data_IF_130972693243
#
_entry.id   IF_130972693243
#
_cell.length_a   1.000
_cell.length_b   1.000
_cell.length_c   1.000
_cell.angle_alpha   90.00
_cell.angle_beta   90.00
_cell.angle_gamma   90.00
#
_symmetry.space_group_name_H-M   'P 1'
#
loop_
_entity.id
_entity.type
_entity.pdbx_description
1 polymer ?
#
# COMPACT_ATOMS: atom_id res chain seq x y z
N UNK A 1 -29.05 3.39 -17.44
CA UNK A 1 -29.03 2.49 -18.35
C UNK A 1 -28.80 1.38 -17.79
N UNK A 2 -30.14 0.59 -17.10
CA UNK A 2 -30.19 -0.84 -16.23
C UNK A 2 -30.21 -1.96 -17.14
N UNK A 3 -29.37 -3.25 -16.94
CA UNK A 3 -29.02 -3.96 -17.63
C UNK A 3 -29.67 -5.08 -16.90
N UNK A 4 -30.96 -5.98 -17.30
CA UNK A 4 -31.49 -6.98 -16.80
C UNK A 4 -30.88 -8.10 -17.68
N UNK A 5 -30.73 -8.83 -16.82
CA UNK A 5 -30.29 -10.48 -17.51
C UNK A 5 -31.19 -11.66 -17.05
N UNK A 6 -31.75 -12.22 -18.20
CA UNK A 6 -33.26 -13.27 -17.85
C UNK A 6 -32.94 -14.21 -18.35
N UNK A 7 -33.03 -15.56 -17.59
CA UNK A 7 -32.67 -17.05 -17.93
C UNK A 7 -33.46 -17.50 -18.41
N UNK A 8 -33.70 -17.77 -19.89
CA UNK A 8 -34.74 -18.50 -19.98
C UNK A 8 -34.00 -19.67 -21.23
N UNK A 9 -34.32 -20.70 -19.94
CA UNK A 9 -33.63 -22.05 -20.41
C UNK A 9 -32.36 -22.37 -20.02
N UNK A 10 -32.26 -24.16 -20.41
CA UNK A 10 -30.50 -24.08 -19.69
C UNK A 10 -29.38 -24.16 -21.05
N UNK A 11 -29.44 -22.77 -22.35
CA UNK A 11 -28.33 -22.29 -22.75
C UNK A 11 -28.39 -21.56 -23.94
N UNK A 12 -29.35 -20.27 -23.64
CA UNK A 12 -29.73 -19.01 -24.28
C UNK A 12 -29.83 -17.90 -23.38
N UNK A 13 -28.90 -17.00 -23.64
CA UNK A 13 -29.11 -15.39 -22.89
C UNK A 13 -29.54 -14.85 -23.83
N UNK A 14 -30.22 -14.08 -23.46
CA UNK A 14 -31.40 -12.97 -24.04
C UNK A 14 -30.64 -11.83 -23.44
N UNK A 15 -29.93 -10.31 -24.22
CA UNK A 15 -29.67 -9.15 -23.65
C UNK A 15 -31.25 -8.24 -24.16
N UNK A 16 -31.70 -7.95 -23.29
CA UNK A 16 -32.78 -6.80 -23.78
C UNK A 16 -31.86 -5.56 -22.92
N UNK A 17 -32.10 -4.61 -24.08
CA UNK A 17 -32.18 -2.99 -23.84
C UNK A 17 -33.01 -2.48 -24.17
N UNK A 18 -33.47 -1.74 -22.54
CA UNK A 18 -34.55 -1.54 -22.40
C UNK A 18 -33.94 0.14 -22.86
N UNK A 19 -35.07 1.32 -23.96
CA UNK A 19 -35.04 2.81 -23.71
C UNK A 19 -36.02 2.96 -23.42
N UNK A 20 -36.20 3.94 -22.44
CA UNK A 20 -37.57 4.83 -21.90
C UNK A 20 -37.30 6.28 -23.31
N UNK A 21 -38.43 6.44 -23.77
CA UNK A 21 -38.60 6.97 -24.53
C UNK A 21 -37.51 7.88 -25.68
N UNK A 22 -38.19 7.03 -27.22
CA UNK A 22 -38.18 7.96 -28.00
C UNK A 22 -38.97 7.05 -29.25
N UNK A 23 -40.17 7.76 -29.83
CA UNK A 23 -40.82 6.58 -30.97
C UNK A 23 -40.26 6.53 -31.49
N UNK A 24 -40.59 5.94 -32.95
CA UNK A 24 -40.66 4.33 -33.80
C UNK A 24 -39.59 4.20 -34.37
N UNK A 25 -39.49 2.65 -35.82
CA UNK A 25 -39.97 1.84 -35.01
C UNK A 25 -38.65 0.51 -35.79
N UNK A 26 -38.65 -0.46 -35.23
CA UNK A 26 -38.19 -1.56 -36.08
C UNK A 26 -36.96 -1.59 -36.05
N UNK A 27 -35.89 -2.38 -35.52
CA UNK A 27 -34.75 -3.27 -36.27
C UNK A 27 -34.43 -3.96 -35.38
N UNK A 28 -35.05 -5.41 -34.84
CA UNK A 28 -34.53 -6.75 -34.41
C UNK A 28 -33.62 -7.31 -35.03
N UNK A 29 -32.43 -7.02 -35.19
CA UNK A 29 -31.16 -7.87 -34.83
C UNK A 29 -31.50 -9.38 -34.55
N UNK A 30 -31.24 -10.70 -35.05
CA UNK A 30 -31.35 -11.80 -34.53
C UNK A 30 -30.23 -12.14 -35.19
N UNK A 31 -29.39 -12.49 -34.73
CA UNK A 31 -28.03 -13.52 -35.04
C UNK A 31 -28.23 -14.85 -34.88
N UNK A 32 -28.59 -15.56 -35.78
CA UNK A 32 -28.99 -16.85 -36.06
C UNK A 32 -27.69 -17.95 -36.54
N UNK A 33 -26.95 -17.94 -36.15
CA UNK A 33 -25.37 -18.63 -36.45
C UNK A 33 -26.48 -20.35 -36.95
N UNK A 34 -27.01 -20.51 -38.15
CA UNK A 34 -27.14 -22.20 -37.78
C UNK A 34 -25.82 -22.51 -38.11
N UNK A 35 -25.73 -23.90 -37.85
CA UNK A 35 -24.85 -24.89 -38.06
C UNK A 35 -26.04 -26.12 -37.67
N UNK A 36 -25.58 -26.42 -39.66
CA UNK A 36 -26.08 -28.12 -40.50
C UNK A 36 -25.08 -28.55 -40.51
N UNK A 37 -25.37 -29.86 -39.68
CA UNK A 37 -25.24 -31.31 -40.41
C UNK A 37 -23.98 -31.43 -41.11
N UNK A 38 -23.19 -32.74 -40.48
CA UNK A 38 -22.71 -33.87 -41.08
C UNK A 38 -21.42 -34.09 -41.81
N UNK A 39 -20.45 -34.38 -41.78
CA UNK A 39 -19.64 -35.49 -41.66
C UNK A 39 -18.88 -36.42 -40.65
N UNK A 40 -18.80 -37.12 -40.83
CA UNK A 40 -18.12 -37.97 -39.75
C UNK A 40 -16.74 -38.15 -40.40
N UNK A 41 -15.76 -37.74 -39.89
CA UNK A 41 -14.29 -37.91 -40.06
C UNK A 41 -13.74 -38.09 -38.37
N UNK A 42 -13.14 -39.32 -38.20
CA UNK A 42 -12.92 -39.39 -37.16
C UNK A 42 -11.04 -38.57 -37.01
N UNK A 43 -10.97 -37.86 -36.19
CA UNK A 43 -9.98 -37.36 -35.43
C UNK A 43 -9.63 -37.86 -33.86
N UNK A 44 -8.54 -38.31 -33.94
CA UNK A 44 -7.98 -39.14 -32.76
C UNK A 44 -8.28 -38.07 -31.54
N UNK A 45 -8.63 -38.40 -30.60
CA UNK A 45 -7.85 -37.87 -29.14
C UNK A 45 -6.82 -37.59 -29.19
N UNK A 46 -6.32 -36.10 -29.12
CA UNK A 46 -5.56 -35.29 -28.42
C UNK A 46 -5.33 -35.02 -27.46
N UNK A 47 -5.32 -35.64 -26.49
CA UNK A 47 -4.88 -35.72 -25.41
C UNK A 47 -4.27 -34.05 -24.79
N UNK A 48 -5.01 -33.29 -24.72
CA UNK A 48 -4.41 -31.56 -24.32
C UNK A 48 -3.62 -32.61 -22.93
N UNK A 49 -2.26 -32.78 -23.24
CA UNK A 49 -1.39 -32.89 -22.12
C UNK A 49 -0.89 -31.39 -21.52
N UNK A 50 -1.81 -31.07 -20.31
CA UNK A 50 -1.20 -29.94 -19.82
C UNK A 50 0.26 -29.60 -19.46
N UNK A 51 0.22 -28.25 -20.36
CA UNK A 51 2.04 -28.35 -20.68
C UNK A 51 3.02 -28.22 -19.40
N UNK A 52 3.40 -29.19 -18.66
CA UNK A 52 4.34 -28.99 -17.50
C UNK A 52 5.40 -28.35 -17.96
N UNK A 53 5.86 -27.64 -17.11
CA UNK A 53 7.36 -26.79 -16.84
C UNK A 53 8.15 -27.53 -17.22
N UNK A 54 9.15 -27.77 -17.73
CA UNK A 54 10.15 -28.79 -18.19
C UNK A 54 10.68 -28.58 -16.96
N UNK A 55 11.41 -29.83 -16.88
CA UNK A 55 12.84 -30.18 -15.20
C UNK A 55 14.11 -30.70 -15.98
N UNK A 56 14.77 -30.02 -14.92
CA UNK A 56 16.11 -30.73 -15.46
C UNK A 56 16.24 -32.65 -15.59
N UNK A 57 15.29 -33.46 -15.23
CA UNK A 57 15.30 -34.12 -16.08
C UNK A 57 15.07 -34.91 -17.41
N UNK A 58 13.97 -33.66 -18.11
CA UNK A 58 13.65 -33.86 -19.35
C UNK A 58 14.58 -33.11 -20.39
N UNK A 59 15.92 -31.87 -19.59
CA UNK A 59 16.93 -31.62 -20.38
C UNK A 59 18.00 -32.70 -20.42
N UNK A 60 18.08 -33.78 -19.25
CA UNK A 60 18.95 -34.69 -18.99
C UNK A 60 18.74 -35.84 -20.08
N UNK A 61 16.94 -36.43 -20.23
CA UNK A 61 16.77 -37.14 -21.19
C UNK A 61 16.77 -36.58 -22.79
N UNK A 62 16.41 -35.85 -22.91
CA UNK A 62 16.50 -34.70 -23.96
C UNK A 62 18.45 -34.75 -25.04
N UNK A 63 19.09 -34.37 -23.86
CA UNK A 63 20.95 -34.03 -24.49
C UNK A 63 21.49 -35.24 -24.42
N UNK A 64 20.35 -36.35 -23.91
CA UNK A 64 21.12 -38.18 -23.84
C UNK A 64 22.37 -38.06 -22.83
N UNK A 65 22.82 -37.30 -21.38
CA UNK A 65 23.57 -37.43 -20.78
C UNK A 65 23.21 -37.86 -19.03
N UNK A 66 23.78 -37.93 -17.92
CA UNK A 66 22.96 -37.68 -16.61
C UNK A 66 22.69 -36.42 -15.78
N UNK A 67 21.66 -36.19 -14.91
CA UNK A 67 21.12 -35.02 -14.22
C UNK A 67 22.29 -34.52 -13.66
N UNK A 68 23.31 -35.27 -13.25
CA UNK A 68 24.65 -34.57 -12.66
C UNK A 68 24.78 -33.64 -13.56
N UNK A 69 25.48 -34.12 -14.78
CA UNK A 69 25.80 -33.34 -15.78
C UNK A 69 25.18 -32.02 -16.18
N UNK A 70 23.77 -32.01 -16.29
CA UNK A 70 22.75 -31.06 -16.53
C UNK A 70 23.17 -30.12 -15.61
N UNK A 71 23.26 -30.39 -13.92
CA UNK A 71 23.34 -29.66 -12.96
C UNK A 71 24.14 -28.86 -13.08
N UNK A 72 25.66 -29.50 -13.62
CA UNK A 72 27.32 -28.93 -13.54
C UNK A 72 26.73 -28.01 -14.45
N UNK A 73 26.57 -27.81 -16.00
CA UNK A 73 25.99 -27.04 -17.18
C UNK A 73 25.36 -26.08 -16.57
N UNK A 74 24.32 -26.32 -15.59
CA UNK A 74 23.10 -25.00 -15.34
C UNK A 74 23.74 -24.44 -14.01
N UNK A 75 24.70 -24.70 -13.64
CA UNK A 75 25.40 -24.37 -12.18
C UNK A 75 26.51 -23.34 -12.64
N UNK A 76 26.80 -23.90 -13.99
CA UNK A 76 28.33 -23.71 -14.41
C UNK A 76 29.55 -24.21 -13.87
N UNK A 77 29.20 -25.15 -12.99
CA UNK A 77 30.45 -25.74 -12.46
C UNK A 77 31.77 -26.51 -13.32
N UNK A 78 32.42 -26.44 -13.27
CA UNK A 78 33.81 -27.10 -14.05
C UNK A 78 33.74 -28.44 -13.81
N UNK A 79 34.31 -29.12 -15.18
CA UNK A 79 34.43 -30.51 -15.24
C UNK A 79 33.47 -31.37 -16.15
N UNK A 80 32.57 -30.66 -17.43
CA UNK A 80 32.41 -31.27 -17.83
C UNK A 80 32.38 -30.72 -19.59
N UNK A 81 33.01 -31.48 -20.34
CA UNK A 81 33.69 -31.35 -21.81
C UNK A 81 32.82 -30.17 -22.24
N UNK A 82 33.36 -29.35 -23.32
CA UNK A 82 32.67 -28.70 -24.19
C UNK A 82 31.88 -29.36 -24.97
N UNK A 83 31.92 -30.05 -25.55
CA UNK A 83 30.88 -31.52 -26.56
C UNK A 83 29.42 -31.40 -25.94
N UNK A 84 29.59 -31.76 -24.24
CA UNK A 84 28.77 -32.38 -23.51
C UNK A 84 27.61 -31.14 -23.13
N UNK A 85 28.34 -30.05 -22.61
CA UNK A 85 27.96 -28.56 -22.29
C UNK A 85 27.61 -28.01 -23.69
N UNK A 86 28.01 -28.24 -24.77
CA UNK A 86 27.07 -27.78 -25.90
C UNK A 86 25.48 -28.61 -26.75
N UNK A 87 25.82 -29.75 -25.75
CA UNK A 87 24.54 -30.82 -26.00
C UNK A 87 23.61 -30.71 -25.07
N UNK A 88 23.40 -29.81 -23.78
CA UNK A 88 23.05 -29.45 -22.67
C UNK A 88 22.57 -28.35 -23.12
N UNK A 89 23.19 -26.95 -23.59
CA UNK A 89 22.71 -25.76 -23.91
C UNK A 89 21.88 -26.00 -24.85
N UNK A 90 21.69 -26.81 -25.74
CA UNK A 90 20.89 -27.15 -27.05
C UNK A 90 19.73 -27.54 -26.65
N UNK A 91 19.68 -28.44 -25.14
CA UNK A 91 18.57 -29.35 -24.95
C UNK A 91 18.29 -28.18 -24.15
N UNK A 92 18.81 -27.51 -23.32
CA UNK A 92 17.68 -26.31 -22.56
C UNK A 92 16.78 -25.36 -23.82
N UNK A 93 17.86 -24.50 -24.62
CA UNK A 93 17.03 -24.01 -25.90
C UNK A 93 15.70 -24.66 -26.00
N UNK A 94 16.03 -25.83 -27.01
CA UNK A 94 14.91 -26.86 -27.69
C UNK A 94 13.52 -26.71 -26.57
N UNK A 95 13.43 -26.74 -25.31
CA UNK A 95 12.97 -27.06 -23.78
C UNK A 95 12.43 -25.93 -23.62
N UNK A 96 12.76 -25.02 -23.84
CA UNK A 96 12.57 -23.52 -23.05
C UNK A 96 13.14 -23.95 -21.95
N UNK A 97 13.68 -24.39 -21.13
CA UNK A 97 14.02 -24.90 -20.03
C UNK A 97 14.59 -23.65 -19.35
N UNK A 98 13.78 -23.01 -18.08
CA UNK A 98 13.77 -21.88 -17.02
C UNK A 98 14.43 -23.22 -15.94
N UNK A 99 15.88 -22.54 -15.44
CA UNK A 99 16.42 -22.75 -14.23
C UNK A 99 15.37 -22.55 -12.97
N UNK A 100 14.87 -23.61 -12.20
CA UNK A 100 14.08 -22.97 -10.73
C UNK A 100 14.98 -22.90 -9.80
N UNK A 101 15.19 -21.14 -9.55
CA UNK A 101 15.66 -20.15 -8.95
C UNK A 101 15.89 -20.71 -7.51
N UNK A 102 14.00 -20.94 -7.26
CA UNK A 102 13.98 -20.92 -6.10
C UNK A 102 14.83 -22.36 -5.17
N UNK A 103 14.60 -23.20 -6.18
CA UNK A 103 15.13 -24.67 -5.79
C UNK A 103 17.01 -25.26 -5.68
N UNK A 104 17.37 -23.61 -6.48
CA UNK A 104 18.89 -23.87 -6.69
C UNK A 104 19.18 -22.79 -5.33
N UNK A 105 18.83 -21.87 -4.91
CA UNK A 105 18.95 -20.45 -3.85
C UNK A 105 18.79 -21.33 -2.46
N UNK A 106 17.66 -21.93 -2.71
CA UNK A 106 17.19 -22.44 -0.92
C UNK A 106 18.69 -23.84 -0.69
N UNK A 107 19.61 -24.18 -1.74
CA UNK A 107 20.82 -24.93 -1.44
C UNK A 107 22.26 -24.45 -0.98
N UNK A 108 22.16 -23.25 -1.87
CA UNK A 108 23.50 -22.11 -2.44
C UNK A 108 23.07 -21.37 -1.01
N UNK A 109 22.45 -21.04 -0.46
CA UNK A 109 22.36 -19.65 0.47
C UNK A 109 21.80 -19.90 2.00
N UNK A 110 21.77 -21.46 2.78
CA UNK A 110 21.42 -21.85 3.65
C UNK A 110 20.25 -21.77 4.14
N UNK A 111 19.33 -21.84 2.75
CA UNK A 111 18.02 -21.53 2.82
C UNK A 111 17.47 -20.41 3.02
N UNK A 112 17.78 -19.65 2.63
CA UNK A 112 17.67 -18.22 2.41
C UNK A 112 16.91 -18.28 0.72
N UNK A 113 15.69 -17.19 0.82
CA UNK A 113 14.84 -17.19 -0.34
C UNK A 113 15.13 -15.69 -1.43
N UNK A 114 15.80 -14.98 -0.37
CA UNK A 114 16.15 -13.62 -1.31
C UNK A 114 14.83 -12.55 -1.66
N UNK A 115 13.98 -12.99 -0.96
CA UNK A 115 12.33 -12.16 -0.85
C UNK A 115 12.50 -11.62 0.57
N UNK A 116 11.61 -11.11 0.64
CA UNK A 116 10.50 -10.39 1.68
C UNK A 116 9.57 -9.84 1.46
N UNK A 117 8.77 -10.03 2.48
CA UNK A 117 7.33 -9.33 2.28
C UNK A 117 7.05 -7.54 3.03
N UNK A 118 6.46 -7.45 2.84
CA UNK A 118 5.85 -5.82 2.53
C UNK A 118 4.26 -5.59 2.49
N UNK A 119 3.40 -5.66 3.69
CA UNK A 119 2.10 -5.07 3.96
C UNK A 119 2.38 -4.04 4.20
N UNK A 120 1.03 -2.99 3.33
CA UNK A 120 0.91 -2.27 3.67
C UNK A 120 -0.46 -1.61 3.51
N UNK A 121 -0.87 -0.37 3.84
CA UNK A 121 -1.99 -0.12 4.08
C UNK A 121 -2.76 -0.06 2.73
N UNK A 122 -2.92 0.87 1.74
CA UNK A 122 -2.60 0.87 0.39
C UNK A 122 -1.68 1.70 -0.28
N UNK A 123 -1.44 0.81 -1.61
CA UNK A 123 -0.43 0.96 -2.39
C UNK A 123 -0.76 2.23 -2.95
N UNK A 124 -1.88 2.20 -3.26
CA UNK A 124 -2.62 3.82 -4.12
C UNK A 124 -2.08 5.41 -3.40
N UNK A 125 -2.06 5.03 -2.06
CA UNK A 125 -1.97 6.55 -1.29
C UNK A 125 -0.07 6.59 -1.57
N UNK A 126 -0.11 7.63 -2.15
CA UNK A 126 1.20 7.98 -2.43
C UNK A 126 2.44 8.24 -1.48
N UNK A 127 2.05 8.25 -0.07
CA UNK A 127 3.07 8.07 1.13
C UNK A 127 3.40 6.81 1.25
N UNK A 128 2.76 5.45 1.23
CA UNK A 128 2.99 4.34 1.07
C UNK A 128 3.39 3.96 -0.47
N UNK A 129 3.39 4.31 -1.55
CA UNK A 129 3.87 4.31 -2.57
C UNK A 129 5.65 4.76 -2.33
N UNK A 130 5.75 5.70 -2.09
CA UNK A 130 6.99 6.24 -1.63
C UNK A 130 7.46 5.23 -0.26
N UNK A 131 6.77 5.33 0.86
CA UNK A 131 7.42 4.13 1.56
C UNK A 131 8.05 2.69 0.87
N UNK A 132 7.31 2.19 -0.13
CA UNK A 132 7.36 0.77 -0.71
C UNK A 132 8.53 1.27 -1.60
N UNK A 133 8.78 2.12 -2.39
CA UNK A 133 10.11 2.76 -2.89
C UNK A 133 11.01 2.93 -2.61
N UNK A 134 11.36 2.92 -1.00
CA UNK A 134 12.50 3.05 -0.50
C UNK A 134 12.85 1.71 0.05
N UNK A 135 12.04 1.07 0.39
CA UNK A 135 12.51 -0.62 0.90
C UNK A 135 13.11 -1.21 -0.26
N UNK A 136 12.27 -0.83 -1.61
CA UNK A 136 12.15 -2.08 -2.91
C UNK A 136 13.97 -1.58 -3.11
N UNK A 137 14.46 0.32 -3.10
CA UNK A 137 15.40 0.55 -3.67
C UNK A 137 16.69 -0.20 -2.64
N UNK A 138 16.41 0.07 -1.05
CA UNK A 138 17.70 -1.00 -0.25
C UNK A 138 17.57 -2.39 -0.27
N UNK A 139 16.23 -2.86 -0.73
CA UNK A 139 16.82 -4.71 -0.85
C UNK A 139 16.92 -4.58 -2.25
N UNK A 140 16.66 -3.85 -3.23
CA UNK A 140 17.63 -4.43 -4.44
C UNK A 140 18.65 -4.03 -4.63
N UNK A 141 19.39 -3.20 -3.69
CA UNK A 141 20.82 -3.19 -3.96
C UNK A 141 21.73 -4.86 -2.96
N UNK A 142 20.64 -5.31 -2.32
CA UNK A 142 21.16 -6.49 -1.59
C UNK A 142 20.92 -7.35 -2.37
N UNK A 143 20.15 -7.40 -3.71
CA UNK A 143 19.81 -8.38 -4.46
C UNK A 143 18.19 -9.16 -4.12
N UNK A 144 17.43 -8.57 -3.32
CA UNK A 144 16.35 -8.88 -2.62
C UNK A 144 15.74 -8.90 -3.30
N UNK A 145 14.26 -8.96 -3.44
CA UNK A 145 12.67 -8.48 -4.12
C UNK A 145 12.15 -8.79 -3.00
N UNK A 146 11.05 -7.75 -3.29
CA UNK A 146 10.15 -7.30 -2.39
C UNK A 146 8.87 -7.80 -2.80
N UNK A 147 8.35 -8.82 -2.20
CA UNK A 147 6.61 -9.18 -2.71
C UNK A 147 5.53 -8.09 -1.56
N UNK A 148 5.04 -6.88 -2.02
CA UNK A 148 4.08 -5.99 -1.51
C UNK A 148 2.58 -6.59 -1.81
N UNK A 149 1.89 -6.36 -0.59
CA UNK A 149 0.18 -6.15 -0.39
C UNK A 149 -0.57 -4.84 0.16
N UNK A 150 -1.46 -4.74 -0.37
CA UNK A 150 -2.29 -3.96 0.66
C UNK A 150 -3.51 -4.39 1.54
N UNK A 151 -3.33 -3.95 2.53
CA UNK A 151 -4.53 -4.60 3.79
C UNK A 151 -5.88 -3.88 3.50
N UNK A 152 -6.03 -2.62 3.45
CA UNK A 152 -6.51 -1.27 3.14
C UNK A 152 -7.01 -1.35 4.91
N UNK A 153 -6.47 -1.23 5.52
CA UNK A 153 -6.91 -0.99 7.66
C UNK A 153 -7.50 -2.21 7.29
N UNK A 154 -7.72 -3.56 7.34
CA UNK A 154 -8.30 -4.68 7.22
C UNK A 154 -7.47 -5.61 7.98
N UNK A 155 -7.60 -6.27 9.21
CA UNK A 155 -6.64 -7.43 10.11
C UNK A 155 -6.78 -8.53 9.49
N UNK A 156 -7.75 -8.67 8.82
CA UNK A 156 -8.15 -10.06 8.55
C UNK A 156 -7.54 -9.96 6.80
N UNK A 157 -7.29 -9.25 5.96
CA UNK A 157 -6.56 -9.06 4.85
C UNK A 157 -4.71 -8.99 5.48
N UNK A 158 -3.92 -8.50 6.39
CA UNK A 158 -2.95 -8.45 7.35
C UNK A 158 -2.98 -9.92 7.26
N UNK A 159 -3.25 -10.63 7.97
CA UNK A 159 -3.22 -11.92 8.12
C UNK A 159 -3.11 -12.68 6.93
N UNK A 160 -4.05 -12.83 6.19
CA UNK A 160 -3.96 -13.47 4.95
C UNK A 160 -2.27 -13.30 3.84
N UNK A 161 -2.09 -11.84 3.88
CA UNK A 161 -0.92 -11.56 3.09
C UNK A 161 0.13 -12.05 4.23
N UNK A 162 0.52 -12.06 5.29
CA UNK A 162 1.34 -12.51 6.29
C UNK A 162 1.55 -13.77 5.86
N UNK A 163 0.22 -14.92 5.60
CA UNK A 163 0.43 -16.10 5.73
C UNK A 163 0.72 -16.60 4.12
N UNK A 164 -0.01 -15.61 3.29
CA UNK A 164 0.84 -15.82 1.92
C UNK A 164 2.07 -15.51 1.66
N UNK A 165 2.77 -14.61 2.61
CA UNK A 165 4.24 -14.87 2.62
C UNK A 165 4.93 -15.70 3.19
N UNK A 166 4.39 -16.35 4.10
CA UNK A 166 5.27 -17.34 5.39
C UNK A 166 4.94 -18.66 4.14
N UNK A 167 4.06 -18.76 3.09
CA UNK A 167 3.50 -19.83 2.55
C UNK A 167 5.22 -19.95 1.46
N UNK A 168 5.00 -18.80 0.87
CA UNK A 168 6.48 -18.67 0.06
C UNK A 168 7.86 -18.48 0.77
N UNK A 169 7.58 -19.00 2.04
CA UNK A 169 8.99 -18.87 2.48
C UNK A 169 9.85 -17.42 2.73
N UNK A 170 9.42 -15.73 2.83
CA UNK A 170 9.93 -14.96 2.51
C UNK A 170 11.28 -14.83 3.97
N UNK A 171 12.24 -14.45 3.58
CA UNK A 171 13.32 -14.13 4.48
C UNK A 171 13.17 -13.05 5.73
N UNK A 172 11.89 -12.34 5.43
CA UNK A 172 11.73 -11.56 6.56
C UNK A 172 10.62 -10.42 6.33
N UNK A 173 9.69 -10.34 7.11
CA UNK A 173 8.31 -9.28 7.04
C UNK A 173 8.38 -8.06 7.21
N UNK A 174 8.47 -6.46 5.94
CA UNK A 174 8.01 -5.50 7.12
C UNK A 174 6.53 -5.41 7.01
N UNK A 175 6.16 -4.54 8.20
CA UNK A 175 4.42 -4.51 8.03
C UNK A 175 4.25 -2.91 8.60
N UNK A 176 3.51 -2.19 7.89
CA UNK A 176 2.42 -1.42 8.32
C UNK A 176 1.37 -1.66 9.09
N UNK A 177 1.13 -1.80 10.16
CA UNK A 177 0.04 -2.59 11.12
C UNK A 177 -1.17 -1.88 10.49
N UNK A 178 -2.19 -2.67 10.28
CA UNK A 178 -3.48 -2.46 10.12
C UNK A 178 -4.46 -2.48 11.79
N UNK A 179 -4.17 -2.93 13.11
CA UNK A 179 -4.45 -3.08 14.14
C UNK A 179 -3.34 -3.25 15.39
N UNK A 180 -3.69 -3.24 16.74
CA UNK A 180 -2.97 -2.85 17.46
C UNK A 180 -2.57 -4.24 18.22
N UNK A 181 -3.43 -5.31 17.92
CA UNK A 181 -3.07 -7.24 18.08
C UNK A 181 -2.23 -7.46 17.34
N UNK A 182 -0.80 -7.66 17.33
CA UNK A 182 0.06 -8.79 16.63
C UNK A 182 0.44 -9.88 17.13
N UNK A 183 -0.58 -10.20 18.42
CA UNK A 183 0.14 -11.60 18.70
C UNK A 183 0.52 -12.68 17.82
N UNK A 184 -0.82 -12.84 16.77
CA UNK A 184 -0.56 -13.88 15.98
C UNK A 184 1.14 -14.50 14.94
N UNK A 185 1.58 -13.00 15.58
CA UNK A 185 2.74 -13.24 14.62
C UNK A 185 3.89 -13.73 15.56
N UNK A 186 3.75 -13.70 16.99
CA UNK A 186 5.00 -14.94 17.68
C UNK A 186 5.02 -15.94 17.09
N UNK A 187 4.31 -16.83 16.39
CA UNK A 187 4.73 -18.29 16.14
C UNK A 187 5.69 -17.76 14.85
N UNK A 188 5.72 -16.70 13.79
CA UNK A 188 6.14 -16.32 13.22
C UNK A 188 7.92 -16.06 13.26
N UNK A 189 8.08 -14.61 14.32
CA UNK A 189 9.33 -14.73 15.41
C UNK A 189 10.17 -15.80 16.10
N UNK A 190 9.13 -16.77 16.71
CA UNK A 190 9.88 -18.17 17.14
C UNK A 190 10.19 -19.02 16.07
N UNK A 191 9.74 -18.95 14.68
CA UNK A 191 10.09 -19.56 13.93
C UNK A 191 11.79 -18.77 13.06
N UNK A 192 11.94 -17.75 13.95
CA UNK A 192 13.05 -16.67 13.22
C UNK A 192 12.71 -16.08 12.14
N UNK A 193 11.86 -15.68 12.10
CA UNK A 193 10.87 -14.81 10.44
C UNK A 193 11.66 -13.41 11.30
N UNK A 194 12.09 -12.32 11.04
CA UNK A 194 12.46 -11.11 10.87
C UNK A 194 11.87 -10.25 10.77
N UNK A 195 11.06 -9.95 11.23
CA UNK A 195 9.86 -8.50 11.63
C UNK A 195 10.40 -7.33 12.07
N UNK A 196 9.69 -6.54 11.29
CA UNK A 196 9.87 -4.67 12.00
C UNK A 196 8.79 -4.39 11.15
N UNK A 197 7.65 -3.28 12.01
CA UNK A 197 6.84 -2.50 12.39
C UNK A 197 7.28 -0.92 11.47
N UNK A 198 6.34 -0.45 10.54
CA UNK A 198 7.25 0.85 10.00
C UNK A 198 5.62 1.41 10.06
N UNK A 199 5.94 3.13 9.92
CA UNK A 199 4.51 3.69 10.07
C UNK A 199 4.11 3.70 11.34
N UNK A 200 4.06 2.70 12.24
CA UNK A 200 3.07 2.58 13.23
C UNK A 200 3.79 1.57 14.30
N UNK A 201 3.98 2.07 15.35
CA UNK A 201 4.23 0.82 16.26
C UNK A 201 3.92 -0.68 16.26
N UNK A 202 4.83 -1.97 16.97
CA UNK A 202 4.01 -3.40 16.80
C UNK A 202 3.07 -3.45 18.06
N UNK A 203 2.65 -2.65 18.52
CA UNK A 203 1.10 -3.28 19.71
C UNK A 203 2.34 -3.88 21.10
N UNK A 204 1.77 -4.88 20.88
CA UNK A 204 2.18 -5.95 22.06
C UNK A 204 3.56 -6.96 21.70
N UNK A 205 3.72 -6.81 20.51
CA UNK A 205 4.61 -7.57 20.00
C UNK A 205 6.04 -6.73 20.34
N UNK A 206 7.37 -7.57 20.97
CA UNK A 206 8.49 -6.97 21.22
C UNK A 206 9.29 -7.67 19.64
N UNK A 207 9.45 -6.36 18.79
CA UNK A 207 9.88 -6.31 17.69
C UNK A 207 10.02 -4.95 17.23
N UNK A 208 11.26 -4.26 16.33
CA UNK A 208 11.58 -3.41 15.58
C UNK A 208 10.55 -2.35 15.07
N UNK A 209 11.12 -1.72 15.04
CA UNK A 209 10.15 -0.30 14.73
C UNK A 209 10.72 1.15 14.21
N UNK A 210 9.66 1.19 13.38
CA UNK A 210 10.17 2.94 12.48
C UNK A 210 9.21 3.62 12.42
N UNK A 211 8.64 4.95 13.21
CA UNK A 211 7.68 5.71 13.40
C UNK A 211 8.02 6.96 13.08
N UNK A 212 6.80 7.83 12.16
CA UNK A 212 6.87 9.44 12.97
C UNK A 212 6.91 9.85 13.85
N UNK A 213 7.47 11.36 14.25
CA UNK A 213 6.71 11.81 15.18
C UNK A 213 5.13 12.70 15.38
N UNK A 214 4.60 11.39 15.01
CA UNK A 214 3.19 11.97 14.87
C UNK A 214 2.92 13.20 15.95
N UNK A 215 3.13 12.88 17.30
CA UNK A 215 2.09 13.87 18.44
C UNK A 215 3.49 15.57 17.97
N UNK A 216 4.03 15.42 18.38
CA UNK A 216 5.06 16.63 18.42
C UNK A 216 4.99 17.24 16.95
N UNK A 217 4.95 16.87 15.61
CA UNK A 217 4.47 17.10 14.46
C UNK A 217 3.08 17.76 14.12
N UNK A 218 2.16 17.28 15.26
CA UNK A 218 0.31 17.65 15.38
C UNK A 218 0.60 18.79 16.74
N UNK A 219 1.52 19.17 17.39
CA UNK A 219 1.76 20.10 18.16
C UNK A 219 2.67 20.65 17.74
N UNK A 220 3.40 20.85 16.58
CA UNK A 220 3.89 22.11 15.86
C UNK A 220 2.99 22.41 14.62
N UNK A 221 1.86 22.20 14.14
CA UNK A 221 1.06 22.60 13.07
C UNK A 221 0.17 23.62 14.07
N UNK A 222 -0.53 23.04 14.96
CA UNK A 222 -1.34 23.70 15.99
C UNK A 222 -0.77 24.79 16.54
N UNK A 223 0.11 24.93 17.08
CA UNK A 223 1.02 26.28 17.81
C UNK A 223 1.24 27.08 16.69
N UNK A 224 0.99 26.48 15.37
CA UNK A 224 1.78 27.53 14.27
C UNK A 224 0.19 28.27 13.90
N UNK A 225 -0.81 27.45 13.86
CA UNK A 225 -2.16 28.46 14.08
C UNK A 225 -2.46 29.41 15.25
N UNK A 226 -2.31 28.53 16.14
CA UNK A 226 -2.48 29.47 17.69
C UNK A 226 -1.34 30.91 17.58
N UNK A 227 -0.10 30.89 17.31
CA UNK A 227 0.70 31.92 16.98
C UNK A 227 0.18 32.76 16.08
N UNK A 228 -0.78 32.93 15.22
CA UNK A 228 -1.38 33.23 14.04
C UNK A 228 -2.51 34.01 14.84
N UNK A 229 -3.14 33.44 15.99
CA UNK A 229 -4.31 34.40 16.77
C UNK A 229 -5.44 33.20 16.33
N UNK A 230 -5.35 32.21 16.13
CA UNK A 230 -6.60 31.11 15.65
C UNK A 230 -6.66 30.63 17.04
N UNK A 231 -8.16 30.42 17.04
CA UNK A 231 -8.48 30.28 18.67
C UNK A 231 -10.08 29.07 17.81
N UNK A 232 -10.37 28.72 17.58
CA UNK A 232 -11.42 28.09 17.13
C UNK A 232 -10.72 27.07 15.58
N UNK A 233 -9.96 26.27 15.85
CA UNK A 233 -9.44 25.16 14.87
C UNK A 233 -9.80 24.00 14.57
N UNK A 234 -10.43 23.68 13.47
CA UNK A 234 -11.27 21.92 13.47
C UNK A 234 -10.15 21.29 12.77
N UNK A 235 -10.16 20.30 13.56
CA UNK A 235 -9.86 18.66 13.18
C UNK A 235 -10.41 17.95 12.73
N UNK A 236 -9.99 17.74 11.35
CA UNK A 236 -9.96 16.23 10.15
C UNK A 236 -9.34 15.36 10.72
N UNK A 237 -10.02 13.96 10.85
CA UNK A 237 -9.00 12.70 11.70
C UNK A 237 -9.38 11.16 10.53
N UNK A 238 -8.61 10.85 10.31
CA UNK A 238 -9.05 9.35 10.23
C UNK A 238 -10.10 8.60 11.36
N UNK A 239 -9.83 7.14 11.08
CA UNK A 239 -10.08 6.12 12.46
C UNK A 239 -9.50 6.07 13.30
N UNK A 240 -10.16 6.09 14.78
CA UNK A 240 -8.76 6.68 15.96
C UNK A 240 -8.32 5.18 16.37
N UNK A 241 -8.92 3.91 15.11
CA UNK A 241 -8.09 2.81 15.37
C UNK A 241 -6.69 2.84 15.02
N UNK A 242 -6.61 3.46 14.79
CA UNK A 242 -5.18 3.67 13.64
C UNK A 242 -4.26 4.32 14.83
N UNK A 243 -3.32 4.32 15.19
CA UNK A 243 -2.47 4.52 15.96
C UNK A 243 -1.92 5.81 15.54
N UNK A 244 -1.81 6.15 14.37
CA UNK A 244 -1.11 7.50 13.67
C UNK A 244 -2.25 8.53 14.02
N UNK A 245 -3.41 8.04 14.03
CA UNK A 245 -4.87 9.10 13.62
C UNK A 245 -4.85 9.47 15.26
N UNK A 246 -4.78 8.50 15.95
CA UNK A 246 -4.85 8.97 17.59
C UNK A 246 -4.03 10.10 17.88
N UNK A 247 -2.54 9.27 17.67
CA UNK A 247 -1.53 10.11 18.09
C UNK A 247 -1.95 11.84 17.47
N UNK A 248 -1.95 11.66 16.34
CA UNK A 248 -2.55 13.03 15.39
C UNK A 248 -3.32 13.97 16.72
N UNK A 249 -4.19 13.16 17.08
CA UNK A 249 -5.40 13.89 17.76
C UNK A 249 -5.31 14.22 18.98
N UNK A 250 -4.52 13.28 19.55
CA UNK A 250 -3.79 13.72 20.58
C UNK A 250 -2.75 14.70 20.60
N UNK A 251 -1.77 14.88 19.69
CA UNK A 251 -1.08 16.03 19.34
C UNK A 251 -1.77 17.38 19.44
N UNK A 252 -2.84 17.58 18.78
CA UNK A 252 -3.73 18.34 18.65
C UNK A 252 -4.34 18.98 19.79
N UNK A 253 -5.10 18.34 20.65
CA UNK A 253 -5.42 18.40 21.94
C UNK A 253 -4.54 19.04 22.91
N UNK A 254 -3.08 18.64 22.87
CA UNK A 254 -2.27 18.92 23.58
C UNK A 254 -1.80 20.17 23.33
N UNK A 255 -1.24 20.70 21.44
CA UNK A 255 -1.44 22.38 21.55
C UNK A 255 -2.27 23.00 22.24
N UNK A 256 -3.87 22.68 22.05
CA UNK A 256 -4.95 23.25 22.56
C UNK A 256 -4.96 23.24 24.04
N UNK A 257 -3.95 22.84 25.08
CA UNK A 257 -4.35 22.58 26.10
C UNK A 257 -3.29 23.37 26.79
N UNK A 258 -2.51 23.44 25.81
CA UNK A 258 -1.16 24.28 26.90
C UNK A 258 -1.20 26.03 26.40
N UNK A 259 -1.74 26.26 25.05
CA UNK A 259 -2.46 27.17 24.88
C UNK A 259 -3.57 27.66 25.31
N UNK A 260 -4.45 26.82 26.69
CA UNK A 260 -5.09 27.58 27.24
C UNK A 260 -6.49 27.53 26.30
N UNK A 261 -6.62 26.89 25.38
CA UNK A 261 -7.81 26.81 24.28
C UNK A 261 -8.85 26.32 24.86
N UNK A 262 -9.94 26.16 25.32
CA UNK A 262 -11.05 25.23 25.47
C UNK A 262 -11.32 24.54 24.20
N UNK A 263 -11.00 23.23 24.86
CA UNK A 263 -11.56 22.37 23.67
C UNK A 263 -12.96 22.13 23.27
N UNK A 264 -13.20 22.22 21.90
CA UNK A 264 -14.64 22.51 21.30
C UNK A 264 -14.73 20.89 20.84
N UNK A 265 -15.58 20.18 21.13
CA UNK A 265 -15.82 18.68 20.44
C UNK A 265 -16.74 18.77 19.10
N UNK A 266 -17.53 20.03 19.12
CA UNK A 266 -18.09 20.61 17.94
C UNK A 266 -17.07 20.60 16.41
N UNK A 267 -15.84 20.82 16.87
CA UNK A 267 -14.74 20.93 15.74
C UNK A 267 -14.12 19.92 15.04
N UNK A 268 -14.36 18.55 16.21
CA UNK A 268 -13.66 17.64 15.72
C UNK A 268 -14.61 16.73 14.73
N UNK A 269 -13.63 16.41 14.07
CA UNK A 269 -14.60 15.23 12.94
C UNK A 269 -13.48 14.02 12.97
N UNK A 270 -13.77 12.74 12.96
CA UNK A 270 -12.81 11.61 13.10
C UNK A 270 -13.68 10.78 12.46
N UNK A 271 -13.19 9.36 11.73
CA UNK A 271 -13.30 8.21 10.80
C UNK A 271 -13.26 8.62 9.63
N UNK A 272 -13.21 9.37 8.94
CA UNK A 272 -12.81 10.09 7.69
C UNK A 272 -11.54 9.66 6.71
N UNK A 273 -11.99 8.73 5.91
CA UNK A 273 -10.49 7.95 4.92
C UNK A 273 -11.24 8.13 3.51
N UNK A 274 -11.67 9.20 3.32
CA UNK A 274 -11.22 9.50 1.61
C UNK A 274 -11.42 10.78 1.33
N UNK A 275 -11.70 11.44 0.23
CA UNK A 275 -11.12 13.14 0.29
C UNK A 275 -12.84 13.88 0.11
N UNK A 276 -13.81 12.68 -0.13
CA UNK A 276 -15.19 12.93 -0.41
C UNK A 276 -15.81 13.74 0.79
N UNK A 277 -15.75 12.42 1.79
CA UNK A 277 -16.33 12.38 3.21
C UNK A 277 -15.53 13.42 4.09
N UNK A 278 -14.09 13.83 3.78
CA UNK A 278 -13.57 15.03 4.45
C UNK A 278 -13.77 16.19 3.77
N UNK A 279 -14.34 16.39 2.83
CA UNK A 279 -14.47 17.52 1.81
C UNK A 279 -15.83 17.76 2.48
N UNK A 280 -16.81 16.96 2.47
CA UNK A 280 -18.08 16.98 3.22
C UNK A 280 -18.34 17.53 4.62
N UNK A 281 -17.76 16.68 5.56
CA UNK A 281 -17.65 16.92 6.93
C UNK A 281 -16.93 18.69 7.16
N UNK A 282 -15.82 18.91 5.97
CA UNK A 282 -15.55 20.29 6.53
C UNK A 282 -16.24 21.47 5.94
N UNK A 283 -17.23 21.07 4.84
CA UNK A 283 -18.18 22.04 4.89
C UNK A 283 -19.30 22.29 5.94
N UNK A 284 -19.27 21.41 6.54
CA UNK A 284 -20.84 20.84 7.68
C UNK A 284 -19.90 22.02 9.02
N UNK A 285 -18.14 21.58 8.84
CA UNK A 285 -18.17 22.61 10.09
C UNK A 285 -17.76 24.64 9.83
N UNK A 286 -17.91 24.50 8.04
CA UNK A 286 -17.72 26.26 7.75
C UNK A 286 -19.33 26.57 7.46
N UNK A 287 -19.85 26.24 8.10
CA UNK A 287 -21.38 26.01 7.96
C UNK A 287 -21.94 25.98 9.63
N UNK A 288 -21.24 26.10 10.34
CA UNK A 288 -21.86 26.12 11.64
C UNK A 288 -22.20 27.75 11.99
N UNK A 289 -22.81 28.40 13.02
CA UNK A 289 -22.76 29.33 13.36
C UNK A 289 -21.48 30.32 13.87
N UNK A 290 -20.94 29.35 14.50
CA UNK A 290 -19.27 30.20 14.84
C UNK A 290 -18.48 28.97 14.04
N UNK A 291 -18.37 29.25 12.60
CA UNK A 291 -17.08 28.92 11.94
C UNK A 291 -15.80 28.54 12.36
N UNK A 292 -15.42 27.13 12.18
CA UNK A 292 -13.51 27.79 12.49
C UNK A 292 -12.71 28.60 11.30
N UNK A 293 -11.76 28.82 12.35
CA UNK A 293 -10.91 30.11 11.49
C UNK A 293 -9.46 29.17 10.89
N UNK A 294 -9.46 27.90 11.46
CA UNK A 294 -8.46 27.01 10.48
C UNK A 294 -9.12 25.84 10.43
N UNK A 295 -8.27 25.23 9.72
CA UNK A 295 -8.68 23.22 9.90
C UNK A 295 -7.23 22.78 9.70
N UNK A 296 -6.46 21.72 10.47
CA UNK A 296 -6.40 20.89 10.67
C UNK A 296 -6.25 19.23 9.94
N UNK A 297 -5.90 18.86 9.15
CA UNK A 297 -6.42 17.73 8.90
C UNK A 297 -4.99 16.63 9.22
N UNK A 298 -5.59 15.91 9.47
CA UNK A 298 -4.54 14.93 10.11
C UNK A 298 -3.76 13.51 9.44
N UNK A 299 -4.07 14.05 7.77
CA UNK A 299 -3.50 12.67 6.32
C UNK A 299 -3.58 13.95 5.69
N UNK A 300 -3.14 13.46 3.87
CA UNK A 300 -2.75 13.62 2.82
C UNK A 300 -4.57 13.98 1.74
N UNK A 301 -4.73 12.59 2.48
CA UNK A 301 -6.48 12.73 1.34
C UNK A 301 -7.28 13.40 2.12
N UNK A 302 -7.31 13.70 3.37
CA UNK A 302 -8.37 14.61 4.50
C UNK A 302 -8.22 16.21 4.12
N UNK A 303 -6.27 16.17 3.74
CA UNK A 303 -5.89 17.49 3.36
C UNK A 303 -6.38 17.99 1.95
N UNK A 304 -6.81 16.63 1.23
CA UNK A 304 -7.11 17.32 -0.02
C UNK A 304 -9.15 17.33 -0.12
N UNK A 305 -9.88 16.79 0.85
CA UNK A 305 -10.94 16.97 0.88
C UNK A 305 -10.80 18.86 1.82
N UNK A 306 -10.18 19.41 2.52
CA UNK A 306 -9.83 20.39 3.35
C UNK A 306 -10.38 21.21 2.17
N UNK A 307 -8.95 21.40 1.16
CA UNK A 307 -8.71 22.01 0.17
C UNK A 307 -10.19 22.43 -0.44
N UNK A 308 -10.42 21.08 -1.31
CA UNK A 308 -11.81 21.08 -1.96
C UNK A 308 -13.16 21.72 -1.13
N UNK A 309 -13.43 21.64 -0.21
CA UNK A 309 -14.48 22.16 0.83
C UNK A 309 -13.87 24.04 0.22
N UNK A 310 -12.91 24.36 0.93
CA UNK A 310 -12.63 25.59 1.15
C UNK A 310 -12.92 26.20 -0.22
N UNK A 311 -12.09 25.68 -1.55
CA UNK A 311 -12.22 26.62 -2.66
C UNK A 311 -13.96 26.17 -3.07
N UNK A 312 -14.60 25.67 -2.94
CA UNK A 312 -16.12 25.22 -3.15
C UNK A 312 -16.97 25.96 -1.97
N UNK A 313 -17.06 26.53 -1.44
CA UNK A 313 -17.16 27.58 -0.40
C UNK A 313 -16.58 29.54 -0.77
N UNK A 314 -15.65 29.22 -1.51
CA UNK A 314 -14.44 30.40 -1.64
C UNK A 314 -13.73 30.96 0.15
N UNK A 315 -13.33 30.12 0.34
CA UNK A 315 -12.86 30.31 1.66
C UNK A 315 -11.24 30.12 1.84
N UNK A 316 -10.69 29.80 0.33
CA UNK A 316 -9.76 29.21 0.50
C UNK A 316 -8.00 30.19 1.00
N UNK A 317 -8.87 31.68 1.18
CA UNK A 317 -8.12 32.56 1.29
C UNK A 317 -8.35 33.07 2.27
N UNK A 318 -9.44 32.78 3.22
CA UNK A 318 -9.95 33.50 4.81
C UNK A 318 -9.72 32.20 5.51
N UNK A 319 -9.85 30.94 5.25
CA UNK A 319 -9.81 30.05 6.86
C UNK A 319 -8.67 29.22 6.24
N UNK A 320 -7.94 29.69 7.51
CA UNK A 320 -6.36 28.69 7.43
C UNK A 320 -6.65 27.05 7.00
N UNK A 321 -5.48 26.37 6.79
CA UNK A 321 -5.46 25.24 6.12
C UNK A 321 -3.94 24.68 6.78
N UNK A 322 -3.53 24.07 7.12
CA UNK A 322 -2.42 22.96 7.64
C UNK A 322 -2.39 21.13 7.12
N UNK A 323 -2.37 20.61 6.49
CA UNK A 323 -2.33 19.28 6.80
C UNK A 323 -1.49 18.26 7.22
N UNK A 324 -1.40 17.23 7.57
CA UNK A 324 -0.37 16.44 7.65
C UNK A 324 0.31 15.06 6.70
N UNK A 325 1.54 15.38 6.21
CA UNK A 325 1.62 14.70 5.06
C UNK A 325 1.38 15.72 4.13
N UNK A 326 2.81 15.74 2.74
CA UNK A 326 2.64 16.38 1.60
C UNK A 326 1.64 16.33 0.80
N UNK A 327 1.02 16.63 -0.25
CA UNK A 327 0.23 15.97 -1.21
C UNK A 327 0.68 16.62 -2.48
N UNK A 328 0.65 16.00 -3.64
CA UNK A 328 1.15 16.27 -4.69
C UNK A 328 0.36 17.86 -5.05
N UNK A 329 1.45 18.65 -5.44
CA UNK A 329 1.00 20.05 -5.98
C UNK A 329 0.64 20.91 -4.91
N UNK A 330 1.16 20.73 -4.20
CA UNK A 330 0.49 21.92 -2.50
C UNK A 330 1.32 23.16 -2.66
N UNK A 331 2.50 23.13 -3.48
CA UNK A 331 3.47 24.34 -3.57
C UNK A 331 3.05 25.08 -4.99
N UNK A 332 2.20 24.31 -5.64
CA UNK A 332 1.63 25.33 -6.84
C UNK A 332 0.37 25.74 -6.66
N UNK A 333 -0.52 25.31 -5.80
CA UNK A 333 -1.51 25.92 -5.24
C UNK A 333 -1.89 27.39 -5.17
N UNK A 334 -2.91 28.33 -4.95
CA UNK A 334 -2.91 29.25 -4.38
C UNK A 334 -4.36 29.51 -3.87
N UNK A 335 -3.72 29.80 -1.86
CA UNK A 335 -2.50 30.02 -1.64
C UNK A 335 -1.88 28.54 -1.25
N UNK A 336 -0.61 28.31 -1.23
CA UNK A 336 0.19 27.04 -1.80
C UNK A 336 0.01 26.49 -0.11
N UNK A 337 -0.44 25.38 0.10
CA UNK A 337 -0.33 24.33 1.32
C UNK A 337 0.63 24.01 2.51
N UNK A 338 0.21 24.63 3.54
CA UNK A 338 1.29 24.26 4.62
C UNK A 338 0.73 22.98 5.10
N UNK A 339 1.99 22.32 5.17
CA UNK A 339 1.85 20.23 5.77
C UNK A 339 2.67 20.89 6.73
N UNK A 340 2.89 19.28 7.24
CA UNK A 340 3.74 18.44 8.50
C UNK A 340 4.03 17.13 7.15
N UNK A 341 5.16 17.36 7.26
CA UNK A 341 5.84 16.67 5.68
C UNK A 341 6.48 15.30 7.03
N UNK A 342 6.21 13.90 6.20
CA UNK A 342 6.88 13.18 6.51
C UNK A 342 8.06 12.54 5.76
N UNK A 343 8.94 12.02 6.19
CA UNK A 343 10.08 11.60 5.42
C UNK A 343 9.72 9.91 5.17
N UNK A 344 8.90 9.49 4.20
CA UNK A 344 8.84 8.17 3.67
C UNK A 344 10.05 6.89 3.44
N UNK A 345 10.59 8.10 2.82
CA UNK A 345 11.53 7.20 2.11
C UNK A 345 13.29 7.40 3.61
N UNK A 346 13.14 7.90 4.41
CA UNK A 346 14.14 7.51 5.65
C UNK A 346 13.66 6.31 6.57
N UNK A 347 12.15 6.17 6.57
CA UNK A 347 10.89 5.25 7.35
C UNK A 347 11.45 3.95 6.44
N UNK A 348 11.39 4.03 5.12
CA UNK A 348 11.44 2.81 4.50
C UNK A 348 12.74 2.57 4.64
N UNK A 349 14.27 3.27 4.17
CA UNK A 349 15.55 3.03 3.94
C UNK A 349 15.75 2.61 5.85
N UNK A 350 14.86 2.88 7.02
CA UNK A 350 15.39 2.81 7.83
C UNK A 350 14.42 0.98 8.54
N UNK A 351 13.58 1.02 8.12
CA UNK A 351 12.98 -0.58 8.02
C UNK A 351 13.57 -1.41 7.64
N UNK A 352 14.17 -1.16 5.77
CA UNK A 352 14.97 -2.25 5.47
C UNK A 352 16.03 -2.31 6.10
N UNK A 353 17.34 -1.64 6.53
CA UNK A 353 18.23 -1.53 7.69
C UNK A 353 17.76 -2.19 8.72
N UNK A 354 17.15 -2.25 9.45
CA UNK A 354 16.45 -3.05 10.71
C UNK A 354 16.43 -4.43 10.47
N UNK A 355 15.43 -4.76 9.57
CA UNK A 355 15.11 -5.72 8.74
C UNK A 355 16.66 -6.54 8.11
N UNK A 356 17.35 -6.03 7.62
CA UNK A 356 18.54 -6.67 6.77
C UNK A 356 19.69 -6.64 8.31
N UNK A 357 19.60 -6.32 9.08
CA UNK A 357 20.34 -6.27 10.12
C UNK A 357 20.21 -7.72 11.08
N UNK A 358 18.93 -8.15 11.04
CA UNK A 358 18.21 -9.06 11.92
C UNK A 358 18.37 -10.36 10.58
N UNK A 359 18.24 -10.33 9.71
CA UNK A 359 18.69 -11.05 9.01
C UNK A 359 20.09 -11.39 8.62
N UNK A 360 20.75 -10.71 8.55
CA UNK A 360 22.38 -10.66 8.73
C UNK A 360 22.91 -11.66 10.38
N UNK A 361 21.82 -11.73 11.02
CA UNK A 361 22.01 -12.12 12.48
C UNK A 361 22.33 -11.40 13.69
N UNK A 362 21.82 -10.31 13.97
CA UNK A 362 21.90 -9.24 14.66
C UNK A 362 20.71 -9.77 15.79
N UNK A 363 21.21 -10.03 16.94
CA UNK A 363 20.72 -10.42 18.21
C UNK A 363 20.42 -9.66 19.12
N UNK A 364 20.58 -7.96 18.92
CA UNK A 364 20.61 -6.98 19.90
C UNK A 364 19.14 -6.48 20.23
N UNK A 365 19.01 -5.76 21.28
CA UNK A 365 17.55 -5.68 21.73
C UNK A 365 17.04 -4.90 20.64
N UNK A 366 15.46 -4.62 20.44
CA UNK A 366 14.90 -4.08 19.80
C UNK A 366 14.73 -2.63 20.12
N UNK A 367 14.77 -2.31 18.53
CA UNK A 367 14.93 -0.87 18.26
C UNK A 367 13.50 -0.29 18.05
N UNK A 368 13.40 1.28 18.98
CA UNK A 368 12.27 1.59 18.11
C UNK A 368 12.48 3.11 17.89
N UNK A 369 12.76 3.40 16.96
CA UNK A 369 13.15 4.22 15.91
C UNK A 369 12.10 5.50 15.86
N UNK A 370 12.44 6.97 16.09
CA UNK A 370 11.40 8.02 15.58
C UNK A 370 12.06 9.04 14.63
N UNK A 371 11.26 8.68 13.69
CA UNK A 371 11.95 10.18 12.25
C UNK A 371 10.88 11.04 12.36
N UNK A 372 12.07 12.09 12.49
CA UNK A 372 11.21 13.83 12.84
C UNK A 372 10.52 13.97 11.58
N UNK A 373 9.69 15.00 11.96
CA UNK A 373 8.57 15.44 10.68
C UNK A 373 9.12 17.05 10.91
N UNK A 374 8.71 17.64 9.86
CA UNK A 374 8.80 18.96 10.01
C UNK A 374 7.49 19.86 8.98
N UNK A 375 7.30 20.66 9.91
CA UNK A 375 6.73 21.74 9.09
C UNK A 375 6.73 22.73 8.11
N UNK A 376 6.41 22.63 6.93
CA UNK A 376 6.51 23.40 5.90
C UNK A 376 5.88 24.47 6.14
N UNK A 377 5.94 25.47 6.22
CA UNK A 377 4.61 26.99 6.08
C UNK A 377 5.01 27.79 4.47
N UNK A 378 3.53 27.45 4.24
CA UNK A 378 3.82 27.49 2.21
C UNK A 378 3.07 29.11 1.95
N UNK A 379 1.28 29.14 2.44
CA UNK A 379 0.59 30.06 2.55
C UNK A 379 -0.65 29.89 3.26
N UNK A 380 -1.19 28.30 3.14
CA UNK A 380 -2.22 28.63 3.59
C UNK A 380 -2.59 28.36 4.73
N UNK A 381 -1.53 28.06 5.80
CA UNK A 381 -1.47 28.00 7.20
C UNK A 381 -0.59 29.60 7.42
N UNK A 382 -0.74 30.31 6.78
CA UNK A 382 0.25 31.98 7.40
C UNK A 382 -1.42 32.84 7.21
N UNK A 383 -2.79 32.29 6.55
CA UNK A 383 -4.00 33.17 6.71
C UNK A 383 -4.27 33.89 8.08
N UNK A 384 -4.79 34.41 8.74
CA UNK A 384 -4.88 35.18 9.85
C UNK A 384 -6.66 34.88 10.25
N UNK A 385 -6.81 34.68 11.37
CA UNK A 385 -8.39 34.87 11.41
C UNK A 385 -8.98 36.13 10.83
N UNK A 386 -9.87 35.73 10.28
CA UNK A 386 -10.70 37.07 9.83
C UNK A 386 -11.17 37.87 11.67
N UNK A 387 -11.26 39.07 11.34
CA UNK A 387 -11.34 40.15 12.34
C UNK A 387 -12.93 39.61 12.68
N UNK A 388 -13.25 39.67 13.94
CA UNK A 388 -14.55 39.29 14.16
C UNK A 388 -15.04 41.28 14.39
N UNK A 389 -16.36 41.38 13.85
CA UNK A 389 -16.78 42.50 13.90
C UNK A 389 -17.50 42.72 15.39
N UNK A 390 -17.18 43.76 15.68
CA UNK A 390 -17.63 43.75 17.11
C UNK A 390 -19.16 43.54 17.38
#
# INVERSE_FOLDING_TARGET
MLLECVRDGPMCWKITLSRSHCQEPSNRYTICSALTSKSETSLSEQTQETARRPTMLDVAALAGVGLKTVSRVVNGEPGVSPALEAKVRRAIEQLHYRRDANASMLRRLGGKTQTIGLVLEDVANPFSSALHRAIEDSARARNVLVFAGSCDEDPRRERELIGSFRDRRVDGIIVVPASHDHTYLYVEQRAGTALVFVDRPAGHLDADSVASNNVGGSVEAVEHLLARGHRRIAFLGDLLSISTAEARLQGYRQALELAGVARDGELIRTGLRDPEVAAAAAAELLALPDPPTALFTSQNLLTIGGIRALRSAGLERRVALIGFDDVALADVLDPAVSVVAQDPQALGRSAADLLFRRLDGDTSPTVHQIVPVRLIARGSGEIPPAERAP
#
